data_IF_652712639618
#
_entry.id   IF_652712639618
#
_cell.length_a   1.000
_cell.length_b   1.000
_cell.length_c   1.000
_cell.angle_alpha   90.00
_cell.angle_beta   90.00
_cell.angle_gamma   90.00
#
_symmetry.space_group_name_H-M   'P 1'
#
loop_
_entity.id
_entity.type
_entity.pdbx_description
1 polymer ?
#
# COMPACT_ATOMS: atom_id res chain seq x y z
N UNK A 1 31.45 1.03 35.34
CA UNK A 1 31.79 -0.22 34.37
C UNK A 1 30.18 -0.21 33.71
N UNK A 2 29.74 0.34 32.59
CA UNK A 2 28.40 0.59 32.41
C UNK A 2 28.59 -0.14 31.20
N UNK A 3 27.69 -1.41 30.94
CA UNK A 3 27.04 -2.45 29.75
C UNK A 3 25.77 -1.53 29.02
N UNK A 4 26.64 -0.67 27.98
CA UNK A 4 25.48 -0.11 26.87
C UNK A 4 24.69 -1.72 26.55
N UNK A 5 23.01 -1.04 27.44
CA UNK A 5 22.03 -2.52 26.87
C UNK A 5 22.23 -1.82 25.35
N UNK A 6 22.60 -2.71 24.27
CA UNK A 6 22.37 -2.13 22.56
C UNK A 6 20.80 -2.70 22.42
N UNK A 7 19.89 -2.03 22.32
CA UNK A 7 18.43 -2.03 21.96
C UNK A 7 18.35 -3.55 20.12
N UNK A 8 17.47 -4.49 20.53
CA UNK A 8 17.20 -5.49 19.94
C UNK A 8 16.70 -4.71 18.18
N UNK A 9 16.14 -3.76 17.93
CA UNK A 9 15.78 -2.62 16.93
C UNK A 9 16.90 -2.12 15.88
N UNK A 10 17.90 -1.91 16.81
CA UNK A 10 19.18 -1.04 16.42
C UNK A 10 20.09 -2.28 15.50
N UNK A 11 20.12 -3.64 15.99
CA UNK A 11 20.75 -4.88 15.55
C UNK A 11 20.12 -5.27 14.53
N UNK A 12 18.76 -5.52 14.34
CA UNK A 12 18.11 -6.00 13.14
C UNK A 12 18.41 -5.57 11.61
N UNK A 13 18.31 -3.90 11.87
CA UNK A 13 18.57 -2.73 10.83
C UNK A 13 20.05 -2.94 10.46
N UNK A 14 21.03 -3.28 11.42
CA UNK A 14 22.47 -3.36 10.60
C UNK A 14 22.58 -4.32 10.13
N UNK A 15 21.95 -5.83 10.32
CA UNK A 15 21.76 -7.14 9.99
C UNK A 15 21.22 -7.08 8.36
N UNK A 16 20.09 -5.69 8.10
CA UNK A 16 19.64 -6.10 7.02
C UNK A 16 20.50 -5.08 5.99
N UNK A 17 21.12 -4.04 6.78
CA UNK A 17 21.69 -3.23 5.47
C UNK A 17 23.14 -4.11 5.65
N UNK A 18 23.50 -5.14 6.03
CA UNK A 18 24.75 -6.22 5.95
C UNK A 18 24.78 -6.75 4.67
N UNK A 19 23.01 -7.76 4.71
CA UNK A 19 22.44 -8.88 4.19
C UNK A 19 22.04 -7.73 2.87
N UNK A 20 21.90 -6.49 2.49
CA UNK A 20 22.22 -5.71 1.08
C UNK A 20 23.40 -5.74 0.73
N UNK A 21 23.93 -5.22 1.11
CA UNK A 21 25.83 -5.19 0.87
C UNK A 21 26.31 -6.44 0.27
N UNK A 22 25.88 -7.79 1.49
CA UNK A 22 26.35 -8.97 0.43
C UNK A 22 25.49 -9.89 -0.50
N UNK A 23 23.97 -9.11 -0.73
CA UNK A 23 23.74 -9.74 -2.12
C UNK A 23 24.26 -8.27 -3.14
N UNK A 24 24.58 -7.06 -3.23
CA UNK A 24 25.82 -6.73 -4.30
C UNK A 24 26.60 -6.94 -4.39
N UNK A 25 27.54 -7.39 -3.80
CA UNK A 25 28.34 -7.79 -3.35
C UNK A 25 28.52 -9.13 -4.50
N UNK A 26 27.77 -10.30 -4.09
CA UNK A 26 27.43 -11.63 -4.57
C UNK A 26 27.35 -11.73 -6.24
N UNK A 27 26.93 -10.35 -6.78
CA UNK A 27 25.86 -9.93 -8.29
C UNK A 27 27.28 -9.10 -8.55
N UNK A 28 28.35 -9.14 -8.25
CA UNK A 28 29.20 -8.25 -9.04
C UNK A 28 30.01 -8.68 -9.53
N UNK A 29 30.66 -8.19 -10.76
CA UNK A 29 31.70 -9.22 -11.90
C UNK A 29 32.61 -9.07 -11.10
N UNK A 30 33.45 -8.68 -10.10
CA UNK A 30 34.52 -8.57 -9.22
C UNK A 30 34.41 -9.59 -8.00
N UNK A 31 33.30 -10.31 -8.03
CA UNK A 31 33.10 -11.73 -6.86
C UNK A 31 34.58 -12.66 -7.52
N UNK A 32 35.20 -12.74 -6.30
CA UNK A 32 36.07 -13.89 -5.75
C UNK A 32 35.93 -15.20 -5.02
N UNK A 33 36.52 -16.14 -4.63
CA UNK A 33 36.68 -16.77 -4.01
C UNK A 33 36.36 -16.66 -2.50
N UNK A 34 37.03 -15.73 -2.24
CA UNK A 34 36.89 -14.91 -0.88
C UNK A 34 35.82 -14.06 -0.35
N UNK A 35 35.14 -13.62 -1.14
CA UNK A 35 33.66 -13.34 -1.12
C UNK A 35 32.73 -14.26 -0.55
N UNK A 36 33.17 -16.03 -1.28
CA UNK A 36 32.10 -16.92 -1.14
C UNK A 36 32.35 -17.37 0.41
N UNK A 37 33.53 -17.30 0.69
CA UNK A 37 33.83 -17.76 2.34
C UNK A 37 33.41 -16.71 3.48
N UNK A 38 33.71 -15.69 3.07
CA UNK A 38 33.28 -14.70 4.20
C UNK A 38 31.53 -14.44 4.11
N UNK A 39 30.89 -14.46 3.06
CA UNK A 39 29.85 -14.86 2.82
C UNK A 39 28.87 -15.59 3.90
N UNK A 40 29.68 -17.28 3.32
CA UNK A 40 29.24 -18.61 4.64
C UNK A 40 29.43 -17.89 5.79
N UNK A 41 30.29 -17.13 6.03
CA UNK A 41 30.71 -17.22 8.13
C UNK A 41 29.81 -16.18 8.18
N UNK A 42 29.35 -14.65 7.56
CA UNK A 42 28.60 -14.29 7.77
C UNK A 42 27.38 -14.39 7.77
N UNK A 43 26.72 -15.49 7.23
CA UNK A 43 25.18 -16.77 7.39
C UNK A 43 25.40 -17.24 8.27
N UNK A 44 26.78 -17.84 9.04
CA UNK A 44 26.47 -18.69 10.22
C UNK A 44 26.46 -17.71 11.56
N UNK A 45 26.70 -16.48 11.82
CA UNK A 45 26.41 -15.91 12.87
C UNK A 45 25.19 -15.82 13.54
N UNK A 46 23.92 -15.39 12.62
CA UNK A 46 22.78 -15.21 13.53
C UNK A 46 21.91 -16.66 12.43
N UNK A 47 20.56 -16.92 13.23
CA UNK A 47 19.49 -16.69 12.15
C UNK A 47 18.93 -15.52 11.73
N UNK A 48 19.25 -14.17 12.44
CA UNK A 48 18.82 -13.16 11.18
C UNK A 48 19.33 -12.81 10.34
N UNK A 49 20.92 -13.34 10.57
CA UNK A 49 21.27 -12.60 9.03
C UNK A 49 21.03 -13.44 7.90
N UNK A 50 20.74 -14.95 8.01
CA UNK A 50 19.73 -16.06 7.47
C UNK A 50 18.63 -15.15 7.06
N UNK A 51 17.57 -14.84 7.74
CA UNK A 51 16.36 -14.67 7.29
C UNK A 51 16.33 -13.24 6.44
N UNK A 52 16.99 -12.31 6.91
CA UNK A 52 17.06 -11.35 6.23
C UNK A 52 18.07 -11.32 4.77
N UNK A 53 18.97 -12.06 4.93
CA UNK A 53 19.07 -12.25 3.38
C UNK A 53 18.46 -13.12 2.66
N UNK A 54 17.19 -14.31 3.23
CA UNK A 54 16.77 -14.65 2.22
C UNK A 54 15.38 -14.22 2.09
N UNK A 55 14.91 -13.03 2.77
CA UNK A 55 14.00 -12.15 2.56
C UNK A 55 13.85 -11.29 1.59
N UNK A 56 15.40 -10.47 1.44
CA UNK A 56 15.37 -9.74 0.47
C UNK A 56 16.03 -10.44 -1.28
N UNK A 57 16.68 -11.68 -1.10
CA UNK A 57 17.05 -12.53 -1.84
C UNK A 57 15.62 -12.79 -2.99
N UNK A 58 14.56 -13.16 -1.72
CA UNK A 58 13.34 -13.32 -2.54
C UNK A 58 12.49 -12.39 -3.15
N UNK A 59 12.70 -10.96 -2.96
CA UNK A 59 12.39 -10.19 -3.24
C UNK A 59 13.19 -9.49 -4.12
N UNK A 60 14.38 -9.60 -4.28
CA UNK A 60 15.54 -9.73 -5.61
C UNK A 60 15.00 -10.55 -6.92
N UNK A 61 14.50 -12.07 -6.53
CA UNK A 61 13.94 -12.68 -7.70
C UNK A 61 12.53 -12.28 -8.63
N UNK A 62 11.60 -12.06 -7.43
CA UNK A 62 10.12 -11.68 -7.91
C UNK A 62 10.68 -10.29 -8.56
N UNK A 63 11.75 -9.21 -7.91
CA UNK A 63 11.51 -8.16 -9.40
C UNK A 63 12.32 -8.46 -10.80
N UNK A 64 13.44 -9.55 -10.67
CA UNK A 64 13.77 -9.45 -11.65
C UNK A 64 12.87 -10.72 -12.36
N UNK A 65 11.65 -11.36 -12.30
CA UNK A 65 11.15 -12.28 -12.99
C UNK A 65 9.97 -11.84 -13.84
N UNK A 66 9.83 -10.18 -12.82
CA UNK A 66 9.20 -8.70 -13.32
C UNK A 66 9.84 -8.67 -15.06
N UNK A 67 11.17 -8.08 -14.90
CA UNK A 67 11.76 -7.41 -15.76
C UNK A 67 12.15 -8.34 -17.05
N UNK A 68 11.82 -9.89 -17.25
CA UNK A 68 12.02 -10.75 -17.97
C UNK A 68 10.47 -11.00 -18.71
N UNK A 69 9.34 -10.69 -18.24
CA UNK A 69 8.21 -10.67 -18.62
C UNK A 69 8.47 -9.95 -20.25
N UNK A 70 8.15 -10.65 -21.35
CA UNK A 70 8.01 -9.90 -22.25
C UNK A 70 6.87 -8.99 -23.19
N UNK A 71 5.98 -8.87 -22.26
CA UNK A 71 4.92 -8.11 -22.84
C UNK A 71 4.80 -6.72 -21.71
N UNK A 72 5.47 -7.17 -20.79
CA UNK A 72 5.67 -5.70 -19.68
C UNK A 72 6.70 -4.32 -20.45
N UNK A 73 7.76 -5.36 -21.15
CA UNK A 73 8.64 -4.50 -21.81
C UNK A 73 8.20 -4.31 -23.23
N UNK A 74 7.00 -4.67 -23.77
CA UNK A 74 6.30 -3.99 -24.98
C UNK A 74 5.49 -2.70 -24.57
N UNK A 75 5.14 -2.78 -23.56
CA UNK A 75 3.97 -1.66 -23.23
C UNK A 75 4.73 -0.41 -22.43
N UNK A 76 6.00 -0.53 -22.28
CA UNK A 76 6.67 0.77 -21.93
C UNK A 76 7.68 1.74 -23.44
N UNK A 77 7.13 0.62 -24.56
CA UNK A 77 7.59 1.40 -25.56
C UNK A 77 6.38 2.37 -26.75
N UNK A 78 5.44 1.93 -26.39
CA UNK A 78 4.64 2.87 -27.51
C UNK A 78 3.91 4.04 -26.21
N UNK A 79 4.59 5.34 -26.86
CA UNK A 79 4.35 5.87 -26.84
C UNK A 79 5.02 7.82 -26.02
N UNK A 80 5.96 7.82 -27.16
CA UNK A 80 6.79 9.35 -27.19
C UNK A 80 5.60 10.03 -28.52
N UNK A 81 4.32 10.55 -28.22
CA UNK A 81 4.01 11.80 -29.29
C UNK A 81 4.72 12.57 -30.22
N UNK A 82 5.90 12.41 -30.97
CA UNK A 82 6.80 13.60 -32.19
C UNK A 82 5.87 13.99 -32.32
N UNK A 83 4.99 15.17 -32.03
CA UNK A 83 4.71 16.46 -32.40
C UNK A 83 4.89 16.99 -31.70
N UNK A 84 5.97 18.06 -30.89
CA UNK A 84 5.81 19.22 -30.51
C UNK A 84 7.39 20.07 -30.95
N UNK A 85 7.57 19.82 -32.09
CA UNK A 85 8.52 20.48 -33.03
C UNK A 85 8.79 21.28 -33.79
N UNK A 86 7.28 21.96 -34.05
CA UNK A 86 6.87 22.71 -35.29
C UNK A 86 6.39 24.13 -35.07
N UNK A 87 5.74 24.17 -33.60
CA UNK A 87 5.08 25.44 -33.02
C UNK A 87 5.47 26.84 -32.24
N UNK A 88 7.40 27.15 -32.84
CA UNK A 88 7.48 27.94 -31.87
C UNK A 88 8.78 28.93 -32.54
N UNK A 89 7.65 29.98 -33.57
CA UNK A 89 7.82 30.97 -33.94
C UNK A 89 7.00 31.76 -34.67
N UNK A 90 5.92 32.28 -34.00
CA UNK A 90 4.86 33.28 -34.22
C UNK A 90 4.61 33.17 -33.15
N UNK A 91 4.48 34.32 -32.09
CA UNK A 91 3.99 35.18 -30.61
C UNK A 91 5.05 35.50 -29.50
N UNK A 92 5.45 36.46 -29.87
CA UNK A 92 6.24 37.43 -28.59
C UNK A 92 4.84 38.16 -28.33
N UNK A 93 4.06 37.94 -27.38
CA UNK A 93 3.67 38.86 -26.10
C UNK A 93 2.11 38.69 -25.71
N UNK A 94 1.82 37.36 -25.57
CA UNK A 94 0.98 37.12 -24.34
C UNK A 94 1.76 35.61 -23.42
N UNK A 95 2.51 35.68 -22.57
CA UNK A 95 3.11 33.99 -22.32
C UNK A 95 3.88 34.06 -20.69
N UNK A 96 3.46 35.12 -19.80
CA UNK A 96 3.99 35.19 -18.88
C UNK A 96 3.23 34.70 -17.76
N UNK A 97 1.89 34.73 -18.02
CA UNK A 97 0.79 34.49 -17.00
C UNK A 97 0.50 33.26 -16.79
N UNK A 98 0.61 32.59 -18.34
CA UNK A 98 0.18 30.66 -18.03
C UNK A 98 1.12 30.19 -17.61
N UNK A 99 2.35 29.94 -17.66
CA UNK A 99 3.75 29.21 -16.68
C UNK A 99 3.65 28.92 -15.66
N UNK A 100 3.01 29.99 -15.21
CA UNK A 100 2.72 29.70 -13.23
C UNK A 100 2.02 28.69 -12.71
N UNK A 101 0.82 28.77 -13.56
CA UNK A 101 -0.39 28.26 -13.29
C UNK A 101 -0.14 26.39 -13.64
N UNK A 102 0.99 26.48 -14.35
CA UNK A 102 0.74 24.80 -14.28
C UNK A 102 1.83 23.90 -13.47
N UNK A 103 2.69 24.83 -12.50
CA UNK A 103 4.13 24.36 -11.59
C UNK A 103 3.16 24.48 -10.44
N UNK A 104 1.93 25.19 -10.13
CA UNK A 104 0.66 24.41 -8.93
C UNK A 104 -0.14 24.44 -9.07
N UNK A 105 0.01 23.06 -10.05
CA UNK A 105 -1.30 22.07 -10.37
C UNK A 105 -1.20 21.17 -9.57
N UNK A 106 -1.81 20.52 -8.35
CA UNK A 106 -1.29 19.14 -7.47
C UNK A 106 -1.34 18.07 -8.45
N UNK A 107 -0.14 17.10 -8.08
CA UNK A 107 -0.26 16.10 -8.91
C UNK A 107 -1.02 14.94 -8.77
N UNK A 108 -1.50 14.31 -9.46
CA UNK A 108 -2.63 13.31 -9.59
C UNK A 108 -2.49 11.90 -9.56
N UNK A 109 -2.25 10.80 -9.10
CA UNK A 109 -1.62 9.43 -8.88
C UNK A 109 -2.85 8.71 -8.94
N UNK A 110 -3.16 7.78 -9.72
CA UNK A 110 -4.29 6.66 -9.52
C UNK A 110 -3.38 4.86 -10.15
N UNK A 111 -4.07 4.35 -9.32
CA UNK A 111 -4.06 2.66 -9.53
C UNK A 111 -5.24 2.20 -10.58
N UNK A 112 -5.45 1.01 -11.04
CA UNK A 112 -6.37 0.57 -11.60
C UNK A 112 -6.04 -0.92 -10.72
N UNK A 113 -7.58 -1.91 -11.38
CA UNK A 113 -8.19 -2.95 -10.42
C UNK A 113 -6.58 -3.79 -10.52
N UNK A 114 -6.04 -4.69 -9.11
CA UNK A 114 -4.86 -4.87 -8.92
C UNK A 114 -3.51 -4.48 -9.31
N UNK A 115 -3.70 -2.85 -9.33
CA UNK A 115 -2.28 -2.60 -9.34
C UNK A 115 -2.26 -1.95 -8.36
N UNK A 116 -0.82 -1.81 -7.56
CA UNK A 116 -0.19 -1.08 -6.74
C UNK A 116 0.81 -0.14 -6.70
N UNK A 117 0.86 0.92 -6.40
CA UNK A 117 2.40 2.24 -6.80
C UNK A 117 2.69 2.85 -5.67
N UNK A 118 3.96 2.60 -5.86
CA UNK A 118 4.84 3.39 -4.67
C UNK A 118 5.35 4.45 -5.48
N UNK A 119 4.96 5.71 -4.51
CA UNK A 119 5.41 7.16 -5.16
C UNK A 119 6.75 7.61 -3.77
N UNK A 120 7.76 8.18 -4.28
CA UNK A 120 8.58 8.77 -3.81
C UNK A 120 8.50 10.15 -3.58
N UNK A 121 8.30 10.97 -2.80
CA UNK A 121 7.55 12.40 -2.74
C UNK A 121 9.12 13.41 -2.63
N UNK A 122 9.42 14.40 -3.36
CA UNK A 122 10.47 15.14 -2.89
C UNK A 122 11.09 15.71 -1.71
N UNK A 123 9.99 15.73 -0.54
CA UNK A 123 9.90 15.52 0.66
C UNK A 123 10.43 14.45 1.46
N UNK A 124 10.95 13.52 0.78
CA UNK A 124 11.56 12.32 1.39
C UNK A 124 10.23 11.18 2.01
N UNK A 125 8.64 12.05 2.29
CA UNK A 125 7.58 11.27 2.26
C UNK A 125 7.86 9.95 1.21
N UNK A 126 7.14 8.56 2.04
CA UNK A 126 6.87 7.47 0.75
C UNK A 126 5.71 6.77 1.36
N UNK A 127 4.60 6.78 -0.30
CA UNK A 127 3.16 6.33 -0.46
C UNK A 127 3.35 5.24 -1.14
N UNK A 128 2.68 4.61 -0.76
CA UNK A 128 2.46 3.00 -1.38
C UNK A 128 0.85 3.51 -1.56
N UNK A 129 0.21 3.39 -2.39
CA UNK A 129 -1.37 3.66 -3.39
C UNK A 129 -1.33 1.62 -3.63
N UNK A 130 -2.87 1.30 -3.45
CA UNK A 130 -3.46 0.37 -3.19
C UNK A 130 -4.15 -0.09 -4.36
N UNK A 131 -4.56 -0.67 -4.57
CA UNK A 131 -5.24 -1.04 -5.76
C UNK A 131 -6.92 -0.16 -6.32
N UNK A 132 -7.04 0.12 -7.01
CA UNK A 132 -8.75 0.80 -6.97
C UNK A 132 -8.59 2.14 -6.50
N UNK A 133 -7.23 2.75 -6.39
CA UNK A 133 -7.08 4.29 -5.43
C UNK A 133 -6.68 5.11 -6.43
N UNK A 134 -7.12 6.44 -5.60
CA UNK A 134 -6.55 7.90 -6.33
C UNK A 134 -6.25 8.48 -5.04
N UNK A 135 -5.26 9.46 -5.33
CA UNK A 135 -4.52 10.41 -4.79
C UNK A 135 -3.88 11.93 -5.65
N UNK A 136 -4.53 12.94 -5.23
CA UNK A 136 -3.51 14.25 -5.23
C UNK A 136 -2.37 14.55 -4.23
N UNK A 137 -1.55 14.53 -4.26
CA UNK A 137 -0.09 15.67 -3.98
C UNK A 137 -0.02 16.10 -4.08
N UNK A 138 -0.35 17.90 -2.79
CA UNK A 138 0.37 19.12 -3.51
C UNK A 138 1.45 19.32 -2.14
N UNK A 139 2.71 19.50 -2.90
CA UNK A 139 4.16 19.51 -2.05
C UNK A 139 4.56 20.96 -2.86
N UNK A 140 4.23 22.11 -1.96
CA UNK A 140 4.25 23.43 -2.50
C UNK A 140 4.97 24.44 -0.78
N UNK A 141 5.68 24.82 -1.09
CA UNK A 141 6.17 25.86 -0.04
C UNK A 141 6.31 25.70 1.20
N UNK A 142 5.12 25.69 1.85
CA UNK A 142 4.63 25.38 3.39
C UNK A 142 3.95 24.16 3.65
N UNK A 143 3.33 23.74 2.53
CA UNK A 143 2.46 22.94 2.25
C UNK A 143 2.92 21.56 1.83
N UNK A 144 2.58 20.55 3.02
CA UNK A 144 2.80 19.01 2.49
C UNK A 144 1.58 18.41 2.89
N UNK A 145 0.62 18.44 2.05
CA UNK A 145 -0.78 17.95 1.55
C UNK A 145 -1.24 16.35 0.48
N UNK A 146 -1.58 15.40 0.62
CA UNK A 146 -2.44 14.39 0.52
C UNK A 146 -3.79 14.41 0.34
N UNK A 147 -4.66 13.97 -0.88
CA UNK A 147 -6.23 13.82 -0.85
C UNK A 147 -6.38 12.73 -1.21
N UNK A 148 -7.01 11.43 -0.16
CA UNK A 148 -7.18 10.43 -0.70
C UNK A 148 -8.37 10.35 -0.84
N UNK A 149 -8.66 10.37 -2.53
CA UNK A 149 -10.24 10.65 -3.29
C UNK A 149 -10.91 9.36 -3.41
N UNK A 150 -10.45 8.61 -3.16
CA UNK A 150 -10.72 6.94 -3.55
C UNK A 150 -9.43 5.83 -2.62
N UNK A 151 -10.22 4.59 -2.38
CA UNK A 151 -9.38 3.62 -2.05
C UNK A 151 -8.54 3.60 -0.74
N UNK A 152 -7.22 3.16 -0.94
CA UNK A 152 -6.45 2.70 0.34
C UNK A 152 -5.00 3.49 -0.02
N UNK A 153 -4.37 3.64 0.88
CA UNK A 153 -3.03 4.21 1.04
C UNK A 153 -1.95 4.08 1.74
N UNK A 154 -1.30 3.87 1.74
CA UNK A 154 0.62 3.36 2.77
C UNK A 154 1.28 4.82 2.89
N UNK A 155 1.05 5.25 4.28
CA UNK A 155 1.87 6.50 4.16
C UNK A 155 3.13 6.19 4.96
N UNK A 156 3.91 6.67 4.94
CA UNK A 156 5.29 7.40 5.38
C UNK A 156 5.98 8.32 5.69
N UNK A 157 5.18 9.45 6.45
CA UNK A 157 5.66 10.77 6.23
C UNK A 157 7.03 11.23 6.96
N UNK A 158 7.97 11.81 6.06
CA UNK A 158 9.40 12.22 6.65
C UNK A 158 9.48 13.07 7.55
N UNK A 159 10.45 13.28 8.18
CA UNK A 159 10.79 14.15 9.47
C UNK A 159 10.45 15.62 8.96
N UNK A 160 9.32 16.18 9.44
CA UNK A 160 9.64 17.63 9.23
C UNK A 160 9.40 18.24 10.57
N UNK A 161 10.19 18.89 11.49
CA UNK A 161 9.17 19.45 12.90
C UNK A 161 8.41 20.38 12.75
N UNK A 162 8.67 21.32 11.94
CA UNK A 162 8.12 22.41 11.44
C UNK A 162 6.74 22.37 10.32
N UNK A 163 6.83 21.83 9.56
CA UNK A 163 5.53 20.60 8.90
C UNK A 163 5.30 19.46 8.62
N UNK A 164 4.26 19.48 9.55
CA UNK A 164 3.58 17.72 9.52
C UNK A 164 2.81 17.41 8.15
N UNK A 165 3.37 16.66 7.67
CA UNK A 165 2.60 15.56 6.50
C UNK A 165 0.94 15.39 6.98
N UNK A 166 0.54 16.04 5.99
CA UNK A 166 -1.32 16.07 5.99
C UNK A 166 -2.26 15.29 5.26
N UNK A 167 -2.65 14.09 5.52
CA UNK A 167 -3.67 13.46 4.53
C UNK A 167 -5.01 13.88 4.65
N UNK A 168 -5.76 14.37 3.78
CA UNK A 168 -6.86 14.79 3.79
C UNK A 168 -8.21 13.48 3.18
N UNK A 169 -8.89 12.69 3.95
CA UNK A 169 -9.95 11.98 3.10
C UNK A 169 -11.68 12.25 3.86
N UNK A 170 -11.99 12.26 2.99
CA UNK A 170 -13.96 12.92 2.92
C UNK A 170 -13.87 13.82 4.56
N UNK A 171 -13.13 14.72 3.87
CA UNK A 171 -13.30 15.83 4.81
C UNK A 171 -12.55 15.88 6.19
N UNK A 172 -11.55 14.49 6.58
CA UNK A 172 -10.96 14.01 7.48
C UNK A 172 -9.72 15.12 7.37
N UNK A 173 -8.79 15.18 8.34
CA UNK A 173 -7.73 15.78 8.09
C UNK A 173 -7.05 14.75 9.05
N UNK A 174 -5.82 13.77 8.80
CA UNK A 174 -4.66 13.24 8.89
C UNK A 174 -3.67 13.67 9.55
N UNK A 175 -2.91 13.59 10.28
CA UNK A 175 -1.64 14.46 10.24
C UNK A 175 -0.70 13.16 10.87
N UNK A 176 0.34 13.11 10.25
CA UNK A 176 1.35 12.60 10.56
C UNK A 176 3.04 13.70 10.85
N UNK A 177 3.44 13.20 12.13
CA UNK A 177 4.05 14.55 12.60
C UNK A 177 5.45 14.61 12.16
N UNK A 178 5.79 12.86 11.74
CA UNK A 178 7.16 12.97 11.18
C UNK A 178 8.01 11.32 11.86
N UNK A 179 8.18 11.03 10.80
CA UNK A 179 8.67 9.17 11.17
C UNK A 179 7.52 8.02 11.15
N UNK A 180 6.36 8.77 11.38
CA UNK A 180 5.25 7.74 11.14
C UNK A 180 4.80 7.01 10.16
N UNK A 181 4.70 5.79 10.65
CA UNK A 181 3.63 5.11 9.45
C UNK A 181 2.41 4.70 9.44
N UNK A 182 1.75 4.90 9.05
CA UNK A 182 0.32 4.95 9.05
C UNK A 182 -0.55 4.42 7.26
N UNK A 183 -1.75 3.70 7.73
CA UNK A 183 -2.36 3.36 6.51
C UNK A 183 -4.00 4.04 6.72
N UNK A 184 -4.35 4.42 5.36
CA UNK A 184 -5.71 5.02 5.24
C UNK A 184 -6.25 5.02 4.20
N UNK A 185 -7.58 4.09 4.82
CA UNK A 185 -8.57 3.74 3.98
C UNK A 185 -9.74 4.15 3.58
N UNK A 186 -10.48 4.51 2.60
CA UNK A 186 -11.75 4.89 2.29
C UNK A 186 -12.49 4.03 1.02
N UNK A 187 -13.46 3.79 2.05
CA UNK A 187 -14.30 3.12 1.57
C UNK A 187 -16.08 3.27 1.92
N UNK A 188 -16.86 3.75 0.61
CA UNK A 188 -18.55 3.56 1.17
C UNK A 188 -18.61 4.78 2.04
N UNK A 189 -17.93 5.86 1.89
CA UNK A 189 -17.73 7.44 2.61
C UNK A 189 -17.32 6.86 4.43
N UNK A 190 -16.84 5.63 4.33
CA UNK A 190 -16.13 5.54 5.63
C UNK A 190 -14.49 5.39 5.71
N UNK A 191 -13.68 6.31 6.58
CA UNK A 191 -12.61 6.42 6.62
C UNK A 191 -11.96 6.15 7.86
N UNK A 192 -11.09 5.40 7.54
CA UNK A 192 -10.39 4.21 8.60
C UNK A 192 -9.04 4.79 8.84
N UNK A 193 -8.04 5.00 10.08
CA UNK A 193 -6.99 5.44 9.83
C UNK A 193 -6.08 4.37 10.77
N UNK A 194 -5.33 3.59 10.29
CA UNK A 194 -4.75 2.62 11.18
C UNK A 194 -2.89 2.97 11.65
N UNK A 195 -2.94 3.31 12.99
CA UNK A 195 -1.05 4.02 13.26
C UNK A 195 -0.44 2.43 12.93
N UNK A 196 0.66 2.42 12.55
CA UNK A 196 1.39 1.38 12.24
C UNK A 196 3.18 1.63 13.51
N UNK A 197 3.50 2.81 12.76
CA UNK A 197 4.66 3.39 13.59
C UNK A 197 4.26 4.74 14.36
N UNK A 198 4.76 5.21 15.51
CA UNK A 198 4.42 6.50 15.87
C UNK A 198 3.35 7.00 16.43
N UNK A 199 2.42 7.81 16.19
CA UNK A 199 1.56 8.91 16.46
C UNK A 199 0.88 9.46 15.06
N UNK A 200 -0.76 9.09 15.34
CA UNK A 200 -1.42 10.04 14.30
C UNK A 200 -2.46 10.80 14.48
N UNK A 201 -2.59 11.75 14.49
CA UNK A 201 -3.95 12.85 14.40
C UNK A 201 -4.86 12.45 14.04
N UNK A 202 -5.91 13.08 13.78
CA UNK A 202 -7.59 12.43 13.13
C UNK A 202 -8.12 13.43 13.76
N UNK A 203 -8.54 14.66 12.78
CA UNK A 203 -9.69 15.45 13.01
C UNK A 203 -10.91 16.05 12.10
N UNK A 204 -11.69 16.39 12.10
CA UNK A 204 -12.24 17.24 11.31
C UNK A 204 -11.82 18.39 10.82
N UNK A 205 -11.91 18.39 9.26
CA UNK A 205 -11.59 20.00 8.57
C UNK A 205 -11.97 20.76 8.88
N UNK A 206 -11.08 21.57 9.74
CA UNK A 206 -11.44 23.10 9.84
C UNK A 206 -11.83 22.82 11.66
N UNK A 207 -12.29 21.78 12.12
CA UNK A 207 -12.35 21.42 13.51
C UNK A 207 -10.94 21.31 14.37
N UNK A 208 -10.65 21.55 14.63
CA UNK A 208 -9.58 21.31 15.78
C UNK A 208 -9.97 20.93 17.17
N UNK A 209 -11.16 20.46 17.69
CA UNK A 209 -11.88 20.51 18.84
C UNK A 209 -12.52 19.08 18.35
N UNK A 210 -12.22 18.39 17.55
CA UNK A 210 -12.64 16.99 16.96
C UNK A 210 -11.42 16.14 17.31
N UNK A 211 -10.04 16.15 17.40
CA UNK A 211 -8.88 16.10 17.42
C UNK A 211 -8.96 14.84 18.42
N UNK A 212 -8.11 13.67 17.57
CA UNK A 212 -8.35 12.31 18.05
C UNK A 212 -6.82 11.80 17.74
N UNK A 213 -6.15 11.05 18.59
CA UNK A 213 -4.78 10.60 18.77
C UNK A 213 -4.43 9.00 18.40
N UNK A 214 -4.10 8.53 17.33
CA UNK A 214 -3.97 7.07 17.23
C UNK A 214 -2.99 6.80 17.71
N UNK A 215 -2.48 5.67 18.46
CA UNK A 215 -0.93 5.36 18.77
C UNK A 215 -0.52 4.08 17.84
N UNK A 216 0.72 3.33 17.78
CA UNK A 216 0.86 2.74 17.14
C UNK A 216 0.20 1.24 17.48
N UNK A 217 -0.73 0.10 16.29
CA UNK A 217 -1.39 -0.50 16.85
C UNK A 217 -3.13 -0.31 17.29
N UNK A 218 -3.64 1.22 17.10
CA UNK A 218 -4.73 1.64 17.18
C UNK A 218 -5.51 1.98 15.91
N UNK A 219 -6.34 1.53 15.61
CA UNK A 219 -7.41 2.07 14.68
C UNK A 219 -8.95 3.30 14.69
N UNK A 220 -8.83 4.06 14.08
CA UNK A 220 -10.08 5.30 14.21
C UNK A 220 -10.55 5.25 12.94
N UNK A 221 -12.28 4.58 12.81
CA UNK A 221 -12.78 4.41 12.07
C UNK A 221 -13.81 5.78 12.23
N UNK A 222 -14.32 6.42 11.21
CA UNK A 222 -15.06 7.30 10.86
C UNK A 222 -15.83 7.27 9.44
N UNK A 223 -17.21 6.80 10.16
CA UNK A 223 -18.29 6.77 9.22
C UNK A 223 -19.54 7.54 9.00
N UNK A 224 -19.56 8.33 8.34
CA UNK A 224 -20.91 9.38 7.88
C UNK A 224 -20.97 10.44 9.10
N UNK A 225 -22.02 10.50 9.59
CA UNK A 225 -22.01 11.87 10.65
C UNK A 225 -22.03 10.89 12.14
N UNK A 226 -21.43 9.77 12.69
CA UNK A 226 -21.48 8.50 13.61
C UNK A 226 -20.23 9.25 14.24
N UNK A 227 -20.24 9.35 15.55
CA UNK A 227 -19.01 9.35 16.26
C UNK A 227 -17.77 8.49 15.74
N UNK A 228 -17.03 8.81 16.04
CA UNK A 228 -15.64 8.26 15.50
C UNK A 228 -15.56 6.87 16.44
N UNK A 229 -15.02 5.84 15.95
CA UNK A 229 -14.44 4.52 16.96
C UNK A 229 -13.30 4.58 17.07
N UNK A 230 -12.92 4.49 18.54
CA UNK A 230 -11.00 4.04 18.52
C UNK A 230 -10.71 2.62 18.75
N UNK A 231 -10.30 1.60 18.17
CA UNK A 231 -9.87 0.22 18.27
C UNK A 231 -8.83 -0.04 18.16
N UNK A 232 -8.39 -1.50 18.89
CA UNK A 232 -7.17 -1.76 18.40
C UNK A 232 -7.12 -2.71 17.24
N UNK A 233 -6.04 -2.01 16.28
CA UNK A 233 -6.15 -2.96 15.84
C UNK A 233 -4.62 -4.26 15.00
N UNK A 234 -5.12 -5.01 14.47
CA UNK A 234 -4.07 -6.05 14.16
C UNK A 234 -3.36 -5.36 13.12
N UNK A 235 -2.70 -4.78 13.32
CA UNK A 235 -1.20 -3.67 12.35
C UNK A 235 -0.90 -4.68 10.96
N UNK A 236 -0.79 -6.36 11.47
CA UNK A 236 -0.92 -7.38 10.26
C UNK A 236 -1.60 -7.33 9.39
N UNK A 237 -2.70 -7.79 10.01
CA UNK A 237 -3.91 -7.48 9.21
C UNK A 237 -3.92 -6.53 8.39
N UNK A 238 -4.29 -5.76 9.07
CA UNK A 238 -4.76 -4.47 8.25
C UNK A 238 -3.75 -3.68 7.19
N UNK A 239 -2.76 -4.44 7.50
CA UNK A 239 -1.33 -4.21 6.34
C UNK A 239 -0.93 -5.11 5.52
N UNK A 240 -1.21 -6.24 5.26
CA UNK A 240 -1.41 -7.23 4.63
C UNK A 240 -1.32 -7.39 3.34
N UNK A 241 -2.30 -6.55 3.06
CA UNK A 241 -2.33 -6.30 1.37
C UNK A 241 -1.20 -5.69 0.72
N UNK A 242 -0.17 -4.80 1.33
CA UNK A 242 0.80 -4.45 1.17
C UNK A 242 1.95 -5.56 0.51
N UNK A 243 1.56 -6.42 0.71
CA UNK A 243 2.40 -7.98 0.55
C UNK A 243 1.68 -8.30 -0.39
N UNK A 244 -0.02 -8.24 -1.05
CA UNK A 244 -0.59 -8.76 -1.99
C UNK A 244 -1.24 -10.25 -1.04
N UNK A 245 -1.38 -9.36 -0.13
CA UNK A 245 -2.62 -10.65 0.74
C UNK A 245 -3.75 -9.73 1.18
N UNK A 246 -4.96 -10.44 1.35
CA UNK A 246 -6.31 -9.96 2.13
C UNK A 246 -6.21 -11.07 3.21
N UNK A 247 -6.14 -10.46 4.99
CA UNK A 247 -6.70 -11.10 5.92
C UNK A 247 -7.97 -10.48 6.59
N UNK A 248 -9.09 -11.65 6.69
CA UNK A 248 -10.31 -11.47 7.16
C UNK A 248 -10.13 -12.27 8.27
N UNK A 249 -10.95 -11.73 9.44
CA UNK A 249 -11.06 -11.84 11.09
C UNK A 249 -12.31 -11.76 11.61
N UNK A 250 -13.98 -13.31 11.12
CA UNK A 250 -15.08 -12.61 11.57
C UNK A 250 -15.43 -11.78 10.73
N UNK A 251 -15.29 -11.42 9.41
CA UNK A 251 -15.39 -10.91 8.29
C UNK A 251 -16.80 -11.02 8.03
N UNK A 252 -17.99 -10.19 7.30
CA UNK A 252 -18.82 -10.66 6.32
C UNK A 252 -18.13 -10.90 5.29
N UNK A 253 -18.98 -12.05 4.66
CA UNK A 253 -18.37 -12.61 3.50
C UNK A 253 -18.49 -11.41 1.93
N UNK A 254 -19.95 -10.73 1.83
CA UNK A 254 -19.93 -9.00 1.27
C UNK A 254 -18.51 -8.72 1.35
N UNK A 255 -18.56 -8.50 2.82
CA UNK A 255 -17.14 -6.77 2.99
C UNK A 255 -15.98 -8.15 2.56
N UNK A 256 -15.60 -9.23 2.42
CA UNK A 256 -14.84 -10.20 2.11
C UNK A 256 -14.43 -10.08 0.54
N UNK A 257 -15.50 -10.28 -0.16
CA UNK A 257 -16.04 -10.47 -1.56
C UNK A 257 -15.37 -8.93 -2.22
N UNK A 258 -15.78 -8.02 -0.92
CA UNK A 258 -15.55 -6.49 -1.85
C UNK A 258 -14.26 -6.02 -2.12
N UNK A 259 -13.62 -6.03 -0.79
CA UNK A 259 -11.88 -6.59 -1.10
C UNK A 259 -11.46 -7.07 -2.21
N UNK A 260 -11.40 -8.65 -2.05
CA UNK A 260 -11.17 -9.12 -3.10
C UNK A 260 -11.34 -8.94 -4.15
N UNK A 261 -12.23 -7.81 -4.88
CA UNK A 261 -12.54 -7.73 -6.27
C UNK A 261 -11.87 -6.69 -6.12
N UNK A 262 -11.43 -5.69 -5.59
CA UNK A 262 -10.41 -4.37 -5.56
C UNK A 262 -9.09 -5.13 -6.48
N UNK A 263 -8.81 -6.24 -6.64
CA UNK A 263 -7.44 -6.62 -7.02
C UNK A 263 -7.87 -7.27 -8.33
N UNK A 264 -9.37 -8.39 -8.55
CA UNK A 264 -9.77 -8.87 -9.62
C UNK A 264 -10.52 -8.67 -10.65
N UNK A 265 -10.17 -8.75 -11.98
CA UNK A 265 -11.32 -8.27 -13.04
C UNK A 265 -12.00 -9.18 -12.81
N UNK A 266 -12.62 -10.27 -12.32
CA UNK A 266 -12.85 -11.26 -12.61
C UNK A 266 -13.72 -11.34 -11.39
N UNK A 267 -14.96 -11.02 -11.40
CA UNK A 267 -15.44 -10.44 -10.06
C UNK A 267 -16.07 -11.54 -9.18
N UNK A 268 -16.47 -12.00 -8.12
CA UNK A 268 -16.92 -12.80 -7.04
C UNK A 268 -18.70 -11.80 -7.04
N UNK A 269 -19.54 -12.65 -7.30
CA UNK A 269 -20.85 -12.25 -6.92
C UNK A 269 -21.75 -13.08 -5.83
N UNK A 270 -22.88 -13.04 -5.17
CA UNK A 270 -23.65 -13.65 -4.40
C UNK A 270 -24.64 -14.03 -5.40
N UNK A 271 -25.38 -15.04 -5.36
CA UNK A 271 -26.75 -15.21 -6.11
C UNK A 271 -27.62 -14.44 -5.23
N UNK A 272 -27.54 -14.67 -3.96
CA UNK A 272 -28.52 -14.76 -3.08
C UNK A 272 -28.44 -13.33 -1.60
N UNK A 273 -29.35 -12.44 -1.34
CA UNK A 273 -28.97 -11.50 -0.11
C UNK A 273 -28.05 -12.21 1.19
N UNK A 274 -28.99 -13.57 1.82
CA UNK A 274 -28.38 -13.95 2.64
C UNK A 274 -27.36 -14.52 3.29
N UNK A 275 -26.55 -14.65 2.12
CA UNK A 275 -25.46 -15.00 1.64
C UNK A 275 -24.03 -13.94 2.21
N UNK A 276 -24.63 -12.81 1.96
CA UNK A 276 -24.04 -11.58 2.58
C UNK A 276 -23.31 -10.71 3.82
N UNK A 277 -24.36 -11.91 4.78
CA UNK A 277 -24.20 -12.27 6.17
C UNK A 277 -23.62 -12.76 6.64
N UNK A 278 -22.71 -13.91 5.93
CA UNK A 278 -22.06 -15.29 6.39
C UNK A 278 -20.44 -14.69 6.92
N UNK A 279 -19.86 -14.76 8.33
CA UNK A 279 -18.62 -15.37 8.24
C UNK A 279 -17.67 -15.79 8.18
N UNK A 280 -16.18 -15.15 7.71
CA UNK A 280 -14.89 -15.90 7.32
C UNK A 280 -13.96 -15.34 8.10
N UNK A 281 -13.14 -16.53 8.39
CA UNK A 281 -11.68 -16.04 8.88
C UNK A 281 -10.45 -16.54 8.01
N UNK A 282 -9.75 -16.22 7.62
CA UNK A 282 -8.19 -16.54 7.13
C UNK A 282 -7.63 -15.59 6.36
N UNK A 283 -6.33 -15.77 5.79
CA UNK A 283 -5.26 -15.28 4.90
C UNK A 283 -5.36 -16.29 3.02
N UNK A 284 -5.60 -14.71 2.47
CA UNK A 284 -6.25 -15.02 1.13
C UNK A 284 -4.88 -14.40 0.34
N UNK A 285 -4.87 -14.69 -0.98
CA UNK A 285 -3.76 -13.95 -1.77
C UNK A 285 -4.98 -12.61 -2.75
N UNK A 286 -4.09 -11.96 -2.31
CA UNK A 286 -5.41 -10.36 -3.35
C UNK A 286 -4.76 -10.59 -4.53
N UNK A 287 -6.17 -10.53 -5.31
CA UNK A 287 -6.15 -11.38 -6.76
C UNK A 287 -6.65 -12.81 -7.49
N UNK A 288 -6.67 -13.82 -6.12
CA UNK A 288 -6.82 -15.04 -6.74
C UNK A 288 -8.07 -15.01 -6.08
N UNK A 289 -9.35 -14.38 -6.82
CA UNK A 289 -10.69 -14.75 -6.62
C UNK A 289 -11.16 -15.83 -6.78
N UNK A 290 -10.54 -16.74 -7.39
CA UNK A 290 -10.97 -18.01 -7.87
C UNK A 290 -10.50 -18.96 -6.79
N UNK A 291 -9.69 -19.04 -5.83
CA UNK A 291 -8.98 -19.80 -5.33
C UNK A 291 -9.78 -19.25 -4.10
N UNK A 292 -9.93 -18.10 -3.89
CA UNK A 292 -10.66 -17.47 -3.11
C UNK A 292 -12.48 -18.35 -3.04
N UNK A 293 -12.89 -17.60 -3.91
CA UNK A 293 -14.47 -18.60 -3.95
C UNK A 293 -14.55 -19.72 -3.88
N UNK A 294 -13.50 -20.98 -4.16
CA UNK A 294 -13.41 -22.07 -3.83
C UNK A 294 -13.51 -22.60 -2.53
N UNK A 295 -12.68 -21.94 -1.87
CA UNK A 295 -12.05 -22.31 -0.08
C UNK A 295 -13.39 -21.66 0.01
N UNK A 296 -13.70 -20.37 -0.02
CA UNK A 296 -15.40 -20.19 1.04
C UNK A 296 -16.40 -21.10 0.38
N UNK A 297 -16.28 -21.52 -0.62
CA UNK A 297 -17.36 -22.57 -0.76
C UNK A 297 -17.80 -23.93 -0.49
N UNK A 298 -16.19 -24.41 -0.75
CA UNK A 298 -16.12 -25.43 0.56
C UNK A 298 -16.07 -25.09 1.96
N UNK A 299 -15.75 -24.05 2.76
CA UNK A 299 -16.08 -23.88 4.11
C UNK A 299 -17.36 -23.70 4.57
N UNK A 300 -18.47 -22.97 3.64
CA UNK A 300 -19.48 -22.90 4.04
C UNK A 300 -20.75 -23.39 3.32
N UNK A 301 -20.70 -24.59 3.01
CA UNK A 301 -21.40 -25.68 2.13
C UNK A 301 -22.34 -24.97 0.85
N UNK A 302 -20.89 -24.08 0.09
CA UNK A 302 -21.62 -23.26 -1.05
C UNK A 302 -21.33 -24.02 -2.27
N UNK A 303 -21.57 -23.83 -3.48
CA UNK A 303 -20.76 -24.04 -5.10
C UNK A 303 -20.87 -22.41 -5.85
N UNK A 304 -19.67 -22.73 -6.35
CA UNK A 304 -18.95 -21.77 -7.40
C UNK A 304 -19.61 -21.92 -8.75
N UNK A 305 -20.18 -21.02 -9.29
CA UNK A 305 -20.17 -21.42 -10.92
C UNK A 305 -19.52 -20.24 -11.38
N UNK A 306 -18.49 -20.44 -12.64
CA UNK A 306 -17.75 -19.68 -13.32
C UNK A 306 -18.72 -19.49 -14.61
N UNK A 307 -19.03 -18.22 -15.09
CA UNK A 307 -19.49 -17.14 -15.93
C UNK A 307 -19.12 -16.36 -16.82
N UNK A 308 -19.21 -16.12 -18.15
CA UNK A 308 -18.45 -14.85 -18.87
C UNK A 308 -18.20 -13.79 -18.04
N UNK A 309 -19.07 -13.07 -17.44
CA UNK A 309 -18.92 -11.91 -16.17
C UNK A 309 -18.36 -12.21 -14.73
N UNK A 310 -17.59 -13.34 -14.10
CA UNK A 310 -16.85 -14.31 -12.97
C UNK A 310 -17.65 -15.21 -12.32
N UNK A 311 -17.13 -15.18 -11.25
CA UNK A 311 -17.44 -16.34 -10.06
C UNK A 311 -18.79 -15.90 -9.73
N UNK A 312 -19.71 -16.92 -9.43
CA UNK A 312 -21.32 -16.66 -9.06
C UNK A 312 -21.29 -17.65 -7.45
N UNK A 313 -21.41 -17.37 -6.21
CA UNK A 313 -20.96 -18.19 -5.24
C UNK A 313 -22.59 -18.09 -4.83
N UNK A 314 -23.05 -19.48 -4.64
CA UNK A 314 -24.62 -19.76 -4.60
C UNK A 314 -24.89 -21.08 -4.02
N UNK A 315 -25.76 -21.20 -2.97
CA UNK A 315 -26.02 -22.34 -2.00
C UNK A 315 -26.12 -23.37 -2.79
N UNK A 316 -25.59 -24.75 -2.12
CA UNK A 316 -25.68 -26.11 -2.87
C UNK A 316 -27.26 -26.17 -2.49
N UNK A 317 -27.79 -26.49 -4.09
CA UNK A 317 -29.19 -26.43 -3.94
C UNK A 317 -29.51 -27.82 -3.22
N UNK A 318 -30.59 -27.89 -2.14
CA UNK A 318 -31.19 -29.06 -1.42
C UNK A 318 -32.11 -30.04 -2.58
N UNK A 319 -31.68 -30.97 -2.33
CA UNK A 319 -31.96 -32.51 -3.30
C UNK A 319 -33.43 -32.42 -2.84
#
# INVERSE_FOLDING_TARGET
>A
MDREVVSPARDLDAVRKEAADWLARLRSDARGPADEAEFKLWLSRSEDHRSSFDALTATWELAGALKHDPEIAASTRRRAPSMARRAVLAGVGVGAVGIGWLALAPEVYATGIGETRTLHLDDGTSILLDADSRIRVHLEGRKRKATLERGRAFFRAATDPVKPFVVTAEGREIVGEGGDAFDVSLNDSAVAVTAVEGHVLVMDAGQPSSRLTAAAGQRIVMAGEGAPRRETADVQAATAWRFGQAVFDDQTLAAAIAEMNRYSRRRIVLSEPGLEELRISGVYKAGDNEAFARSVATLLDLKVRTSAGGLLIEPRGGA
#
